data_IF_021103559088
#
_entry.id   IF_021103559088
#
_cell.length_a   1.000
_cell.length_b   1.000
_cell.length_c   1.000
_cell.angle_alpha   90.00
_cell.angle_beta   90.00
_cell.angle_gamma   90.00
#
_symmetry.space_group_name_H-M   'P 1'
#
loop_
_entity.id
_entity.type
_entity.pdbx_description
1 polymer ?
#
# COMPACT_ATOMS: atom_id res chain seq x y z
N UNK A 1 6.83 -9.52 7.75
CA UNK A 1 8.45 -9.85 6.95
C UNK A 1 7.64 -9.03 5.75
N UNK A 2 8.29 -7.97 4.63
CA UNK A 2 8.18 -6.96 3.50
C UNK A 2 8.80 -8.20 2.79
N UNK A 3 7.52 -9.07 2.11
CA UNK A 3 8.18 -9.80 0.42
C UNK A 3 8.14 -8.78 -0.37
N UNK A 4 9.50 -8.74 -0.98
CA UNK A 4 9.89 -7.85 -1.84
C UNK A 4 9.62 -8.33 -3.48
N UNK A 5 8.65 -8.32 -3.62
CA UNK A 5 8.76 -8.61 -5.16
C UNK A 5 9.53 -7.98 -6.18
N UNK A 6 9.75 -8.78 -7.19
CA UNK A 6 10.94 -8.25 -8.20
C UNK A 6 10.37 -7.47 -9.21
N UNK A 7 11.64 -6.71 -10.04
CA UNK A 7 10.77 -6.16 -10.83
C UNK A 7 9.61 -6.86 -11.95
N UNK A 8 10.03 -8.46 -12.27
CA UNK A 8 8.79 -9.07 -13.15
C UNK A 8 7.81 -9.03 -12.49
N UNK A 9 7.59 -9.95 -11.36
CA UNK A 9 6.74 -10.08 -10.83
C UNK A 9 6.03 -8.74 -10.30
N UNK A 10 6.28 -7.64 -10.14
CA UNK A 10 5.80 -6.29 -10.04
C UNK A 10 5.06 -6.13 -11.82
N UNK A 11 5.50 -6.32 -12.78
CA UNK A 11 5.09 -5.70 -13.96
C UNK A 11 3.59 -6.85 -14.37
N UNK A 12 4.09 -8.38 -13.43
CA UNK A 12 3.24 -9.29 -14.34
C UNK A 12 1.84 -9.16 -13.04
N UNK A 13 2.12 -8.33 -11.83
CA UNK A 13 0.84 -7.95 -11.08
C UNK A 13 0.41 -6.70 -11.70
N UNK A 14 0.78 -5.66 -12.20
CA UNK A 14 0.40 -5.17 -12.80
C UNK A 14 -0.43 -5.35 -13.45
N UNK A 15 -0.08 -5.92 -14.56
CA UNK A 15 -1.30 -7.04 -15.71
C UNK A 15 -1.82 -7.54 -15.45
N UNK A 16 -2.25 -8.20 -14.73
CA UNK A 16 -3.17 -9.05 -13.41
C UNK A 16 -4.33 -8.05 -12.81
N UNK A 17 -3.70 -6.96 -12.54
CA UNK A 17 -4.58 -6.12 -11.92
C UNK A 17 -4.83 -5.07 -12.47
N UNK A 18 -4.67 -5.27 -13.91
CA UNK A 18 -5.53 -4.08 -14.86
C UNK A 18 -6.67 -5.11 -15.73
N UNK A 19 -6.36 -6.22 -15.65
CA UNK A 19 -7.62 -6.94 -16.53
C UNK A 19 -8.38 -7.12 -14.94
N UNK A 20 -8.37 -6.59 -14.02
CA UNK A 20 -9.65 -7.08 -13.10
C UNK A 20 -9.90 -5.50 -12.59
N UNK A 21 -10.50 -5.05 -13.31
CA UNK A 21 -11.60 -3.87 -13.59
C UNK A 21 -12.22 -3.56 -12.40
N UNK A 22 -12.98 -4.28 -12.15
CA UNK A 22 -13.67 -3.94 -10.44
C UNK A 22 -12.72 -3.44 -9.37
N UNK A 23 -11.56 -4.05 -9.33
CA UNK A 23 -10.75 -3.10 -8.44
C UNK A 23 -9.96 -1.68 -8.50
N UNK A 24 -10.01 -1.08 -9.88
CA UNK A 24 -9.25 -0.20 -9.88
C UNK A 24 -10.55 1.10 -10.80
N UNK A 25 -11.59 0.45 -11.34
CA UNK A 25 -12.15 1.49 -12.37
C UNK A 25 -13.39 1.48 -11.30
N UNK A 26 -13.63 2.75 -11.22
CA UNK A 26 -15.17 3.24 -10.51
C UNK A 26 -15.97 3.27 -11.08
N UNK A 27 -16.03 2.82 -12.57
CA UNK A 27 -17.27 3.01 -13.58
C UNK A 27 -17.67 1.44 -13.50
N UNK A 28 -16.94 0.80 -13.26
CA UNK A 28 -17.25 0.08 -13.53
C UNK A 28 -18.72 -0.63 -11.98
N UNK A 29 -19.87 -1.66 -12.52
CA UNK A 29 -21.13 -1.64 -11.93
C UNK A 29 -20.58 -2.68 -10.84
N UNK A 30 -19.26 -3.41 -10.90
CA UNK A 30 -18.99 -4.51 -9.80
C UNK A 30 -17.83 -3.91 -8.62
N UNK A 31 -17.65 -2.85 -9.05
CA UNK A 31 -16.43 -1.96 -7.95
C UNK A 31 -16.74 -1.79 -6.83
N UNK A 32 -18.36 -1.67 -6.47
CA UNK A 32 -19.03 -1.77 -5.12
C UNK A 32 -19.26 -2.90 -4.52
N UNK A 33 -19.31 -4.22 -5.30
CA UNK A 33 -19.48 -5.64 -4.97
C UNK A 33 -18.81 -6.09 -4.23
N UNK A 34 -18.42 -6.05 -2.45
CA UNK A 34 -17.44 -6.70 -2.29
C UNK A 34 -17.08 -7.67 -2.16
N UNK A 35 -18.26 -9.17 -3.23
CA UNK A 35 -17.78 -10.62 -3.47
C UNK A 35 -17.37 -10.33 -4.54
N UNK A 36 -17.67 -9.78 -5.66
CA UNK A 36 -16.36 -9.09 -6.55
C UNK A 36 -14.93 -9.12 -6.09
N UNK A 37 -14.73 -8.01 -6.01
CA UNK A 37 -13.70 -7.73 -5.42
C UNK A 37 -12.89 -8.54 -4.65
N UNK A 38 -13.34 -9.24 -4.12
CA UNK A 38 -12.49 -10.69 -3.38
C UNK A 38 -12.50 -11.69 -4.11
N UNK A 39 -13.12 -12.05 -4.64
CA UNK A 39 -13.26 -13.33 -5.92
C UNK A 39 -11.93 -12.74 -6.96
N UNK A 40 -11.95 -11.37 -7.07
CA UNK A 40 -11.19 -10.90 -8.28
C UNK A 40 -9.68 -10.85 -7.67
N UNK A 41 -9.18 -10.40 -6.44
CA UNK A 41 -7.71 -10.32 -5.56
C UNK A 41 -7.58 -12.07 -5.52
N UNK A 42 -8.48 -13.10 -4.88
CA UNK A 42 -8.36 -14.35 -4.96
C UNK A 42 -7.80 -15.12 -6.22
N UNK A 43 -8.47 -14.44 -7.41
CA UNK A 43 -7.53 -14.65 -8.79
C UNK A 43 -6.33 -14.27 -9.18
N UNK A 44 -6.39 -13.00 -8.51
CA UNK A 44 -4.77 -12.68 -8.40
C UNK A 44 -3.50 -13.16 -7.75
N UNK A 45 -4.10 -13.52 -6.14
CA UNK A 45 -3.44 -14.27 -5.22
C UNK A 45 -2.86 -15.88 -5.78
N UNK A 46 -4.30 -16.52 -6.58
CA UNK A 46 -3.98 -17.81 -6.64
C UNK A 46 -2.72 -17.93 -7.44
N UNK A 47 -2.87 -16.77 -8.75
CA UNK A 47 -1.91 -17.09 -10.46
C UNK A 47 -0.53 -16.23 -9.97
N UNK A 48 -0.63 -15.64 -9.19
CA UNK A 48 0.47 -14.96 -8.11
C UNK A 48 1.49 -15.83 -6.80
N UNK A 49 0.79 -16.56 -6.15
CA UNK A 49 1.00 -17.97 -5.74
C UNK A 49 1.09 -16.48 -4.23
N UNK A 50 0.39 -15.25 -3.92
CA UNK A 50 1.13 -14.55 -2.90
C UNK A 50 -0.36 -14.17 -2.35
N UNK A 51 -0.08 -14.01 -1.09
CA UNK A 51 -1.69 -13.72 -0.09
C UNK A 51 -1.95 -12.06 -0.22
N UNK A 52 -3.34 -12.76 -0.51
CA UNK A 52 -4.10 -10.94 -1.06
C UNK A 52 -3.73 -9.70 0.20
N UNK A 53 -3.10 -9.88 1.43
CA UNK A 53 -2.43 -8.83 1.88
C UNK A 53 -1.80 -7.87 1.25
N UNK A 54 -0.65 -9.26 0.96
CA UNK A 54 0.55 -8.47 0.39
C UNK A 54 -0.02 -7.87 -1.27
N UNK A 55 -0.42 -8.85 -2.03
CA UNK A 55 -0.54 -7.86 -2.76
C UNK A 55 -1.57 -6.74 -2.49
N UNK A 56 -2.55 -6.63 -1.53
CA UNK A 56 -3.08 -4.87 -1.25
C UNK A 56 -1.81 -4.25 -0.88
N UNK A 57 -1.03 -4.57 0.00
CA UNK A 57 -0.09 -3.44 0.13
C UNK A 57 1.06 -3.08 -0.31
N UNK A 58 1.08 -4.42 -1.86
CA UNK A 58 2.10 -3.52 -2.98
C UNK A 58 0.73 -2.60 -4.27
N UNK A 59 0.19 -2.92 -3.92
CA UNK A 59 -0.78 -1.88 -4.75
C UNK A 59 -0.60 -0.95 -4.38
N UNK A 60 -1.19 -0.73 -3.05
CA UNK A 60 -0.87 1.01 -2.43
C UNK A 60 0.11 1.27 -2.38
N UNK A 61 2.17 -0.09 -2.52
CA UNK A 61 2.66 1.31 -2.49
C UNK A 61 3.13 2.00 -3.59
N UNK A 62 2.52 0.76 -5.01
CA UNK A 62 2.69 1.27 -6.57
C UNK A 62 1.85 2.67 -6.59
N UNK A 63 0.65 2.40 -6.28
CA UNK A 63 -0.16 3.83 -6.37
C UNK A 63 0.36 5.04 -5.66
N UNK A 64 0.87 4.98 -4.55
CA UNK A 64 1.18 6.30 -3.69
C UNK A 64 2.55 6.52 -4.65
N UNK A 65 3.63 6.04 -5.24
CA UNK A 65 4.67 6.71 -6.02
C UNK A 65 3.86 6.87 -7.27
N UNK A 66 3.08 6.48 -7.79
CA UNK A 66 2.14 6.54 -9.16
C UNK A 66 1.53 8.00 -8.75
N UNK A 67 1.08 7.98 -7.96
CA UNK A 67 -0.11 9.50 -7.73
C UNK A 67 1.11 10.80 -7.17
N UNK A 68 2.35 10.55 -6.67
CA UNK A 68 3.29 11.88 -6.50
C UNK A 68 3.91 12.06 -7.73
N UNK A 69 4.15 10.96 -8.19
CA UNK A 69 4.91 11.23 -9.96
C UNK A 69 3.82 11.95 -10.75
N UNK A 70 2.22 11.57 -11.00
CA UNK A 70 1.38 12.55 -11.39
C UNK A 70 1.23 13.60 -10.82
N UNK A 71 1.18 14.10 -9.95
CA UNK A 71 1.09 15.38 -9.32
C UNK A 71 2.23 16.10 -9.57
N UNK A 72 3.70 15.85 -9.65
CA UNK A 72 5.04 16.35 -10.37
C UNK A 72 4.36 16.68 -11.93
N UNK A 73 4.41 15.80 -12.44
CA UNK A 73 3.86 16.33 -13.99
C UNK A 73 2.87 17.32 -14.09
N UNK A 74 1.91 16.82 -13.56
CA UNK A 74 0.26 17.84 -13.00
C UNK A 74 0.71 19.37 -13.12
N UNK A 75 2.02 19.46 -11.99
CA UNK A 75 2.31 20.74 -11.36
C UNK A 75 3.40 21.57 -12.31
N UNK A 76 4.19 20.64 -12.77
CA UNK A 76 5.23 21.68 -13.94
C UNK A 76 4.49 21.50 -15.32
N UNK A 77 3.64 20.76 -15.63
CA UNK A 77 2.30 21.40 -16.87
C UNK A 77 1.94 22.63 -16.36
N UNK A 78 1.17 22.97 -15.05
CA UNK A 78 0.48 24.14 -14.68
C UNK A 78 1.63 25.43 -14.53
N UNK A 79 3.03 25.06 -14.23
CA UNK A 79 3.66 26.46 -14.60
C UNK A 79 4.12 27.39 -15.42
N UNK A 80 3.42 26.62 -16.22
CA UNK A 80 4.34 27.23 -17.71
C UNK A 80 5.71 27.29 -18.83
N UNK A 81 5.89 26.25 -17.79
CA UNK A 81 7.12 25.39 -18.16
C UNK A 81 7.31 25.38 -19.66
N UNK A 82 8.50 25.46 -20.18
CA UNK A 82 8.34 24.96 -21.69
C UNK A 82 8.11 23.64 -21.52
N UNK A 83 7.75 23.01 -23.19
CA UNK A 83 7.18 21.56 -23.49
C UNK A 83 9.25 20.56 -22.93
N UNK A 84 10.00 21.26 -22.72
CA UNK A 84 11.26 20.68 -22.71
C UNK A 84 11.45 20.47 -21.16
N UNK A 85 10.96 21.23 -20.16
CA UNK A 85 11.11 21.11 -18.80
C UNK A 85 9.86 20.21 -18.09
N UNK A 86 8.81 19.66 -19.09
CA UNK A 86 8.39 19.09 -18.34
C UNK A 86 8.56 17.66 -17.65
N UNK A 87 8.46 17.50 -16.55
CA UNK A 87 8.95 16.45 -15.42
C UNK A 87 8.25 14.75 -16.29
N UNK A 88 9.67 13.93 -16.53
CA UNK A 88 9.26 12.64 -16.61
C UNK A 88 9.43 11.86 -15.78
N UNK A 89 9.23 11.13 -14.95
CA UNK A 89 9.08 10.46 -14.54
C UNK A 89 9.77 8.82 -15.07
N UNK A 90 11.38 8.38 -14.37
CA UNK A 90 11.64 7.72 -14.51
C UNK A 90 11.45 6.14 -14.08
N UNK A 91 10.58 6.16 -13.44
CA UNK A 91 9.83 5.16 -12.66
C UNK A 91 9.37 4.20 -14.05
N UNK A 92 9.78 2.47 -14.47
CA UNK A 92 9.53 1.84 -15.16
C UNK A 92 8.14 1.22 -14.97
N UNK A 93 7.36 1.43 -13.88
CA UNK A 93 5.83 0.79 -13.92
C UNK A 93 5.16 2.39 -14.08
N UNK A 94 5.79 3.24 -14.54
CA UNK A 94 4.69 4.90 -14.51
C UNK A 94 4.12 4.43 -15.88
N UNK A 95 4.56 4.08 -16.93
CA UNK A 95 3.76 3.95 -18.10
C UNK A 95 2.83 3.33 -18.39
N UNK A 96 2.68 1.75 -17.81
CA UNK A 96 1.65 0.70 -17.69
C UNK A 96 0.76 1.15 -16.58
N UNK A 97 0.57 1.80 -15.46
CA UNK A 97 0.07 2.04 -14.73
C UNK A 97 -0.85 3.50 -15.03
N UNK A 98 0.03 4.06 -16.19
CA UNK A 98 -0.97 5.37 -16.67
C UNK A 98 -1.59 4.97 -17.63
N UNK A 99 -1.13 3.87 -18.18
CA UNK A 99 -2.25 3.70 -19.45
C UNK A 99 -3.78 3.40 -18.91
N UNK A 100 -4.15 3.01 -17.72
CA UNK A 100 -5.28 2.86 -17.17
C UNK A 100 -5.71 3.15 -16.03
N UNK A 101 -4.95 4.16 -15.50
CA UNK A 101 -5.39 5.18 -14.41
C UNK A 101 -5.29 6.80 -14.66
N UNK A 102 -4.90 7.03 -15.89
CA UNK A 102 -4.60 8.70 -15.39
C UNK A 102 -6.11 8.98 -15.81
N UNK A 103 -7.15 8.71 -16.39
CA UNK A 103 -8.51 9.09 -16.54
C UNK A 103 -9.30 9.13 -15.24
N UNK A 104 -8.77 7.99 -14.47
CA UNK A 104 -9.50 8.06 -13.12
C UNK A 104 -8.73 8.57 -12.34
N UNK A 105 -7.61 9.08 -12.05
CA UNK A 105 -6.65 10.26 -11.04
C UNK A 105 -6.76 11.69 -11.44
N UNK A 106 -6.92 11.78 -12.72
CA UNK A 106 -6.85 12.90 -13.32
C UNK A 106 -8.55 13.59 -13.08
N UNK A 107 -9.38 12.86 -12.99
CA UNK A 107 -10.51 13.37 -12.74
C UNK A 107 -11.08 13.56 -11.36
N UNK A 108 -10.10 13.12 -10.45
CA UNK A 108 -9.85 12.99 -9.26
C UNK A 108 -9.30 14.86 -8.47
N UNK A 109 -7.76 14.62 -9.17
CA UNK A 109 -6.98 16.02 -8.93
C UNK A 109 -7.95 16.97 -9.23
N UNK A 110 -8.57 17.34 -9.41
CA UNK A 110 -9.67 18.67 -10.01
C UNK A 110 -10.26 18.73 -8.15
N UNK A 111 -10.24 18.03 -7.39
CA UNK A 111 -11.45 18.37 -5.87
C UNK A 111 -9.97 17.71 -4.75
N UNK A 112 -8.96 17.49 -4.95
CA UNK A 112 -7.74 17.27 -3.31
C UNK A 112 -6.71 18.15 -3.56
N UNK A 113 -6.64 19.36 -2.91
CA UNK A 113 -5.92 20.14 -1.99
C UNK A 113 -5.54 19.94 -0.70
N UNK A 114 -4.82 18.10 -0.82
CA UNK A 114 -3.95 18.89 0.75
C UNK A 114 -2.63 17.89 0.76
N UNK A 115 -1.55 18.83 0.70
CA UNK A 115 -0.17 18.42 0.93
C UNK A 115 -0.30 17.06 1.94
N UNK A 116 0.95 16.04 1.78
CA UNK A 116 1.16 15.46 2.72
C UNK A 116 1.92 14.72 2.39
N UNK A 117 3.25 15.44 1.88
CA UNK A 117 5.14 15.55 1.30
C UNK A 117 5.22 13.98 2.78
N UNK A 118 6.21 13.20 1.50
CA UNK A 118 6.59 11.65 2.66
C UNK A 118 7.67 11.62 1.66
N UNK A 119 9.00 11.81 2.73
CA UNK A 119 10.93 11.77 2.17
C UNK A 119 11.01 10.49 1.60
N UNK A 120 10.64 10.40 -0.03
CA UNK A 120 10.99 8.72 -0.72
C UNK A 120 12.89 8.98 0.06
N UNK A 121 13.23 8.48 0.08
CA UNK A 121 14.80 7.73 0.48
C UNK A 121 14.89 6.81 -0.24
N UNK A 122 15.92 6.73 -1.04
CA UNK A 122 16.88 6.66 -2.46
C UNK A 122 18.38 5.95 -1.40
N UNK A 123 17.57 4.52 -1.33
CA UNK A 123 18.79 3.51 -1.08
C UNK A 123 19.32 2.81 -2.44
N UNK A 124 20.72 3.39 -2.73
CA UNK A 124 21.68 2.38 -3.69
C UNK A 124 22.43 1.72 -2.57
N UNK A 125 23.07 0.52 -3.18
CA UNK A 125 23.94 0.02 -2.68
C UNK A 125 25.70 -0.41 -1.78
N UNK A 126 26.10 -1.11 -1.25
CA UNK A 126 27.17 -1.34 -1.23
C UNK A 126 28.25 -0.41 -0.52
N UNK A 127 29.45 -0.49 0.23
CA UNK A 127 30.08 -1.50 0.93
C UNK A 127 30.55 -1.08 1.97
N UNK A 128 30.65 -2.43 3.32
CA UNK A 128 31.41 -2.42 4.25
C UNK A 128 32.71 -1.58 4.96
N UNK A 129 32.79 -0.83 6.63
CA UNK A 129 33.42 -0.86 6.69
C UNK A 129 33.28 -1.07 8.87
N UNK A 130 34.26 -2.15 9.05
CA UNK A 130 33.89 -2.20 10.79
C UNK A 130 34.97 -1.03 11.41
N UNK A 131 34.50 -0.87 12.71
CA UNK A 131 35.56 -1.22 13.66
C UNK A 131 34.81 0.11 15.05
N UNK A 132 34.20 -1.17 16.14
CA UNK A 132 33.97 -0.79 17.46
C UNK A 132 35.49 0.11 18.18
N UNK A 133 35.11 0.85 19.15
CA UNK A 133 35.43 1.16 20.84
C UNK A 133 34.43 1.94 21.87
N UNK A 134 33.60 1.12 22.24
CA UNK A 134 34.31 0.93 23.63
C UNK A 134 33.70 1.92 24.86
N UNK A 135 33.16 1.96 25.47
CA UNK A 135 33.15 2.07 26.91
C UNK A 135 31.92 2.60 27.63
N UNK A 136 30.43 1.95 28.34
CA UNK A 136 29.79 2.69 29.39
C UNK A 136 30.15 3.46 30.41
N UNK A 137 28.91 4.05 30.99
CA UNK A 137 28.77 3.74 32.47
C UNK A 137 27.67 3.11 32.82
N UNK A 138 26.70 2.73 33.45
CA UNK A 138 26.09 2.44 34.93
C UNK A 138 25.73 3.94 35.29
N UNK A 139 24.57 4.51 36.41
CA UNK A 139 23.56 3.29 36.56
C UNK A 139 22.61 4.12 37.22
N UNK A 140 21.62 3.40 38.36
CA UNK A 140 20.90 3.91 39.64
C UNK A 140 19.38 4.21 38.80
N UNK A 141 18.48 3.09 39.07
CA UNK A 141 17.70 2.89 40.37
C UNK A 141 16.59 3.91 40.78
N UNK A 142 15.41 3.45 41.01
CA UNK A 142 14.26 3.59 41.51
C UNK A 142 13.08 2.99 41.49
N UNK A 143 13.04 2.06 42.54
CA UNK A 143 12.46 1.17 43.12
C UNK A 143 11.25 1.52 43.48
N UNK A 144 9.96 1.20 43.61
CA UNK A 144 9.03 0.78 44.21
C UNK A 144 7.68 1.80 44.77
N UNK A 145 6.46 1.37 44.76
CA UNK A 145 5.63 0.44 44.89
C UNK A 145 4.40 0.85 45.23
N UNK A 146 3.21 0.63 44.70
CA UNK A 146 1.58 1.02 45.11
C UNK A 146 0.77 0.38 44.15
N UNK A 147 0.47 -0.87 44.34
CA UNK A 147 -0.66 -0.96 44.88
C UNK A 147 -2.42 -1.28 44.84
N UNK A 148 -2.94 -2.34 44.81
CA UNK A 148 -4.32 -2.99 44.37
C UNK A 148 -4.87 -3.04 43.00
N UNK A 149 -4.71 -4.41 42.75
CA UNK A 149 -5.51 -5.74 43.25
C UNK A 149 -6.89 -5.30 43.14
N UNK A 150 -8.21 -6.65 42.99
CA UNK A 150 -8.51 -7.19 41.82
C UNK A 150 -9.78 -7.08 41.33
N UNK A 151 -10.05 -7.96 40.22
CA UNK A 151 -11.70 -8.75 40.63
C UNK A 151 -11.94 -8.94 39.24
N UNK A 152 -11.25 -10.72 38.66
CA UNK A 152 -12.57 -11.68 39.05
C UNK A 152 -13.65 -11.67 37.67
N UNK A 153 -14.00 -12.51 36.75
CA UNK A 153 -14.70 -13.45 36.66
C UNK A 153 -14.98 -14.09 35.38
N UNK A 154 -14.27 -15.07 34.70
CA UNK A 154 -14.90 -16.81 33.73
C UNK A 154 -15.96 -16.12 32.94
N UNK A 155 -15.72 -16.56 31.67
CA UNK A 155 -16.20 -17.55 31.24
C UNK A 155 -17.60 -17.89 30.41
N UNK A 156 -17.49 -17.86 29.09
CA UNK A 156 -18.69 -19.09 28.26
C UNK A 156 -19.90 -19.49 28.26
N UNK A 157 -20.41 -19.42 27.41
CA UNK A 157 -20.46 -19.97 25.91
C UNK A 157 -21.39 -19.81 25.07
N UNK A 158 -21.65 -20.08 23.87
CA UNK A 158 -22.48 -20.54 23.27
C UNK A 158 -24.11 -21.20 23.68
N UNK A 159 -25.01 -20.44 22.89
CA UNK A 159 -26.19 -21.67 22.60
C UNK A 159 -26.86 -21.31 20.82
N UNK A 160 -26.52 -22.97 20.63
CA UNK A 160 -27.19 -23.26 19.29
C UNK A 160 -28.89 -23.18 19.90
N UNK A 161 -29.24 -22.80 18.34
CA UNK A 161 -30.91 -22.99 18.06
C UNK A 161 -31.10 -23.82 17.01
N UNK A 162 -31.71 -25.33 17.46
CA UNK A 162 -32.03 -25.81 16.28
C UNK A 162 -33.45 -25.51 16.22
N UNK A 163 -34.16 -25.75 15.09
CA UNK A 163 -35.03 -26.62 14.18
C UNK A 163 -36.59 -26.69 15.12
N UNK A 164 -37.29 -26.14 14.36
CA UNK A 164 -38.60 -26.81 14.70
C UNK A 164 -39.66 -26.49 13.58
N UNK A 165 -40.45 -27.57 12.66
CA UNK A 165 -41.82 -28.12 12.21
C UNK A 165 -42.39 -26.73 11.51
N UNK A 166 -43.17 -26.75 10.68
CA UNK A 166 -44.52 -27.36 9.90
C UNK A 166 -44.54 -27.20 8.36
#
# INVERSE_FOLDING_TARGET
MTNNMSTEETFRFIELYQAENCLWNPKNKYHKNKNVINDSWNRIANTMGVPIHELKKKKDNLLATFRLNLKRIISSMRSGAGAEEVYQPVWIFYDVLAAFLTDVYESASVMNSEDKAQPVVNEESSTSNVRACDIPPEVKNGDNDDADVPATFQKNPCIQGQNVVL
#
